data_IF_686217104159
#
_entry.id   IF_686217104159
#
_cell.length_a   1.000
_cell.length_b   1.000
_cell.length_c   1.000
_cell.angle_alpha   90.00
_cell.angle_beta   90.00
_cell.angle_gamma   90.00
#
_symmetry.space_group_name_H-M   'P 1'
#
loop_
_entity.id
_entity.type
_entity.pdbx_description
1 polymer ?
#
# COMPACT_ATOMS: atom_id res chain seq x y z
N UNK A 1 -8.04 39.10 16.02
CA UNK A 1 -7.27 38.41 15.39
C UNK A 1 -6.14 37.32 15.91
N UNK A 2 -6.48 36.34 15.56
CA UNK A 2 -6.37 35.14 16.45
C UNK A 2 -5.23 34.00 16.34
N UNK A 3 -3.91 34.21 16.48
CA UNK A 3 -3.14 33.26 16.42
C UNK A 3 -3.19 31.91 16.05
N UNK A 4 -3.48 31.32 14.33
CA UNK A 4 -3.23 29.91 14.51
C UNK A 4 -2.25 29.32 14.98
N UNK A 5 -2.27 28.74 16.08
CA UNK A 5 -1.74 27.81 17.08
C UNK A 5 -1.40 26.91 16.02
N UNK A 6 -0.06 26.68 16.06
CA UNK A 6 1.14 25.74 15.46
C UNK A 6 1.26 24.48 16.60
N UNK A 7 -0.17 23.93 16.76
CA UNK A 7 0.06 22.33 17.72
C UNK A 7 -0.84 21.09 17.14
N UNK A 8 -0.75 20.92 16.26
CA UNK A 8 -1.02 19.47 15.46
C UNK A 8 -0.68 19.12 14.36
N UNK A 9 0.33 18.20 14.19
CA UNK A 9 1.12 17.69 13.32
C UNK A 9 1.26 16.12 14.34
N UNK A 10 -0.61 16.02 14.07
CA UNK A 10 -0.88 14.31 14.53
C UNK A 10 -2.10 13.46 13.95
N UNK A 11 -2.86 14.30 13.43
CA UNK A 11 -4.12 14.34 12.66
C UNK A 11 -4.59 15.36 12.38
N UNK A 12 -3.92 15.94 10.71
CA UNK A 12 -5.40 16.35 10.14
C UNK A 12 -6.03 15.96 9.57
N UNK A 13 -7.33 16.86 9.65
CA UNK A 13 -8.47 15.75 9.16
C UNK A 13 -8.79 16.24 7.59
N UNK A 14 -7.63 15.62 6.88
CA UNK A 14 -7.32 14.99 5.40
C UNK A 14 -8.84 14.55 5.27
N UNK A 15 -9.73 15.19 4.92
CA UNK A 15 -11.62 14.69 4.22
C UNK A 15 -10.80 13.60 3.22
N UNK A 16 -9.42 13.72 2.73
CA UNK A 16 -9.74 13.08 1.51
C UNK A 16 -8.07 12.27 1.52
N UNK A 17 -7.49 11.20 1.05
CA UNK A 17 -6.58 10.54 0.53
C UNK A 17 -6.45 10.68 -0.45
N UNK A 18 -5.13 10.26 -0.96
CA UNK A 18 -4.64 9.93 -2.91
C UNK A 18 -4.72 8.44 -3.02
N UNK A 19 -5.47 8.20 -3.57
CA UNK A 19 -4.91 6.39 -4.73
C UNK A 19 -3.33 6.75 -4.76
N UNK A 20 -2.85 5.61 -4.47
CA UNK A 20 -1.07 5.76 -4.58
C UNK A 20 -1.23 4.74 -6.30
N UNK A 21 -2.19 4.75 -7.21
CA UNK A 21 -2.37 3.65 -8.12
C UNK A 21 -2.83 4.82 -9.27
N UNK A 22 -3.82 5.33 -8.86
CA UNK A 22 -4.57 6.43 -10.15
C UNK A 22 -5.09 7.84 -9.82
N UNK A 23 -3.79 8.33 -8.54
CA UNK A 23 -3.67 9.33 -7.81
C UNK A 23 -5.19 10.34 -7.54
N UNK A 24 -5.90 9.52 -7.89
CA UNK A 24 -7.91 9.74 -7.35
C UNK A 24 -7.62 10.61 -5.91
N UNK A 25 -8.56 11.18 -5.41
CA UNK A 25 -8.89 11.58 -4.38
C UNK A 25 -9.82 10.73 -3.81
N UNK A 26 -9.67 9.94 -2.27
CA UNK A 26 -10.71 9.55 -1.77
C UNK A 26 -11.06 9.61 -0.63
N UNK A 27 -12.22 9.28 0.05
CA UNK A 27 -12.33 9.65 1.79
C UNK A 27 -11.34 8.66 2.56
N UNK A 28 -11.43 9.08 3.74
CA UNK A 28 -9.81 8.58 4.59
C UNK A 28 -10.41 7.57 4.70
N UNK A 29 -11.54 6.85 5.23
CA UNK A 29 -12.59 5.67 5.31
C UNK A 29 -12.44 4.45 4.52
N UNK A 30 -12.26 4.71 3.40
CA UNK A 30 -12.16 4.01 2.18
C UNK A 30 -11.34 2.90 2.09
N UNK A 31 -11.68 1.83 2.05
CA UNK A 31 -10.66 0.79 2.00
C UNK A 31 -10.38 0.34 0.30
N UNK A 32 -11.34 0.76 -0.57
CA UNK A 32 -11.41 0.64 -1.90
C UNK A 32 -11.58 1.63 -3.13
N UNK A 33 -10.81 1.72 -3.90
CA UNK A 33 -10.52 3.11 -4.80
C UNK A 33 -12.07 2.67 -5.68
N UNK A 34 -13.27 3.65 -6.12
CA UNK A 34 -14.29 3.71 -6.30
C UNK A 34 -13.68 4.11 -7.95
N UNK A 35 -12.82 4.48 -8.19
CA UNK A 35 -12.29 4.97 -10.06
C UNK A 35 -11.31 3.42 -10.43
N UNK A 36 -10.42 2.95 -9.64
CA UNK A 36 -9.62 2.02 -9.92
C UNK A 36 -10.06 0.59 -9.61
N UNK A 37 -10.63 0.55 -8.13
CA UNK A 37 -11.11 -1.08 -7.86
C UNK A 37 -10.18 -1.76 -6.96
N UNK A 38 -9.00 -1.09 -6.60
CA UNK A 38 -7.74 -1.45 -6.25
C UNK A 38 -7.93 -1.20 -4.38
N UNK A 39 -7.74 -2.39 -3.42
CA UNK A 39 -7.34 -1.86 -2.26
C UNK A 39 -6.36 -1.02 -1.98
N UNK A 40 -6.92 0.46 -0.53
CA UNK A 40 -5.86 0.99 -0.67
C UNK A 40 -6.03 1.01 1.02
N UNK A 41 -4.86 1.05 1.36
CA UNK A 41 -4.58 0.84 2.91
C UNK A 41 -5.19 2.46 3.74
N UNK A 42 -4.66 2.29 5.02
CA UNK A 42 -4.97 3.67 6.06
C UNK A 42 -3.78 4.85 4.93
N UNK A 43 -4.63 5.67 5.35
CA UNK A 43 -3.85 6.92 4.81
C UNK A 43 -2.61 7.05 5.67
N UNK A 44 -1.32 7.37 4.41
CA UNK A 44 -0.06 7.51 5.55
C UNK A 44 0.06 9.36 5.61
N UNK A 45 1.00 9.94 6.49
CA UNK A 45 1.40 10.85 6.69
C UNK A 45 1.24 11.91 5.55
N UNK A 46 1.64 11.45 4.97
CA UNK A 46 1.77 11.74 3.12
C UNK A 46 0.98 12.07 2.75
N UNK A 47 -0.23 12.13 2.94
CA UNK A 47 -1.48 12.32 2.24
C UNK A 47 -2.11 11.27 1.31
N UNK A 48 -1.12 10.38 1.18
CA UNK A 48 -1.27 8.83 -0.12
C UNK A 48 -1.75 7.99 1.03
N UNK A 49 -2.32 7.17 0.53
CA UNK A 49 -2.94 5.82 0.86
C UNK A 49 -1.34 4.67 1.12
N UNK A 50 -1.38 3.86 2.01
CA UNK A 50 -0.43 2.74 1.80
C UNK A 50 -1.01 1.79 1.18
N UNK A 51 0.15 1.63 0.30
CA UNK A 51 0.50 0.30 -0.83
C UNK A 51 0.05 -1.13 0.27
N UNK A 52 -1.20 -1.60 0.03
CA UNK A 52 -1.18 -2.76 0.47
C UNK A 52 -0.09 -4.18 0.10
N UNK A 53 0.75 -4.85 1.01
CA UNK A 53 1.95 -5.25 0.93
C UNK A 53 1.29 -6.80 -0.42
N UNK A 54 2.03 -6.88 -1.47
CA UNK A 54 1.59 -7.54 -2.42
C UNK A 54 2.09 -9.23 -2.26
N UNK A 55 1.42 -10.02 -1.38
CA UNK A 55 1.97 -11.59 -0.91
C UNK A 55 2.21 -12.33 -1.94
N UNK A 56 1.34 -11.89 -3.47
CA UNK A 56 1.42 -13.00 -4.14
C UNK A 56 2.85 -12.94 -4.63
N UNK A 57 3.63 -11.98 -5.00
CA UNK A 57 4.99 -11.58 -5.44
C UNK A 57 5.84 -12.64 -4.92
N UNK A 58 6.10 -12.64 -3.34
CA UNK A 58 6.43 -13.01 -2.54
C UNK A 58 6.43 -14.67 -2.43
N UNK A 59 4.99 -14.96 -2.76
CA UNK A 59 4.93 -16.49 -3.32
C UNK A 59 5.45 -17.12 -4.00
N UNK A 60 5.19 -16.37 -5.09
CA UNK A 60 5.96 -16.35 -6.51
C UNK A 60 7.02 -16.70 -6.37
N UNK A 61 8.36 -15.73 -5.96
CA UNK A 61 9.46 -15.47 -5.62
C UNK A 61 9.98 -17.08 -4.83
N UNK A 62 9.43 -17.33 -3.94
CA UNK A 62 9.34 -18.27 -2.95
C UNK A 62 9.56 -19.81 -3.75
N UNK A 63 8.27 -19.63 -4.70
CA UNK A 63 7.72 -20.98 -5.61
C UNK A 63 9.23 -21.35 -6.69
N UNK A 64 9.41 -19.94 -6.88
CA UNK A 64 10.51 -20.31 -8.07
C UNK A 64 11.68 -20.59 -7.58
N UNK A 65 12.47 -20.01 -6.35
CA UNK A 65 13.73 -20.92 -5.75
C UNK A 65 13.89 -22.28 -5.17
N UNK A 66 12.30 -22.30 -5.01
CA UNK A 66 12.06 -23.70 -4.26
C UNK A 66 11.98 -25.01 -5.97
N UNK A 67 11.42 -24.36 -6.97
CA UNK A 67 11.80 -25.11 -7.65
C UNK A 67 12.85 -25.36 -8.43
N UNK A 68 13.58 -24.11 -8.49
CA UNK A 68 15.01 -24.27 -8.82
C UNK A 68 16.06 -25.25 -7.92
N UNK A 69 15.87 -25.41 -6.86
CA UNK A 69 16.33 -25.44 -6.04
C UNK A 69 16.22 -27.30 -6.18
N UNK A 70 14.93 -28.19 -6.33
CA UNK A 70 14.42 -28.72 -6.30
C UNK A 70 15.06 -29.92 -7.53
N UNK A 71 15.39 -28.82 -8.65
CA UNK A 71 15.56 -29.48 -10.29
C UNK A 71 17.10 -29.31 -10.26
N UNK A 72 17.80 -28.29 -9.35
CA UNK A 72 19.49 -28.40 -9.20
C UNK A 72 19.74 -29.92 -8.20
N UNK A 73 18.78 -30.57 -7.37
CA UNK A 73 19.16 -31.40 -6.57
C UNK A 73 18.82 -33.10 -7.85
N UNK A 74 17.62 -32.83 -8.27
CA UNK A 74 17.31 -34.07 -9.28
C UNK A 74 18.42 -34.24 -9.95
N UNK A 75 19.22 -32.97 -10.72
CA UNK A 75 19.76 -33.08 -11.69
C UNK A 75 21.42 -33.06 -11.31
N UNK A 76 21.84 -33.26 -10.22
CA UNK A 76 23.27 -33.25 -9.97
C UNK A 76 23.30 -34.16 -9.07
N UNK A 77 22.45 -34.66 -8.33
CA UNK A 77 23.03 -35.59 -7.24
C UNK A 77 21.75 -36.85 -7.40
#
# INVERSE_FOLDING_TARGET
MDKFNSEKFGQEVFSTKKCPYCQTHLPIDAEECSVCGKKVGKAEKYGTARKPTDWISYVVCITAWIAFFLYCWWAFF
#
